data_IF_541351349195
#
_entry.id   IF_541351349195
#
_cell.length_a   1.000
_cell.length_b   1.000
_cell.length_c   1.000
_cell.angle_alpha   90.00
_cell.angle_beta   90.00
_cell.angle_gamma   90.00
#
_symmetry.space_group_name_H-M   'P 1'
#
loop_
_entity.id
_entity.type
_entity.pdbx_description
1 polymer ?
#
# COMPACT_ATOMS: atom_id res chain seq x y z
N UNK A 1 -2.63 -18.40 12.90
CA UNK A 1 -3.67 -18.35 11.56
C UNK A 1 -4.46 -18.88 11.88
N UNK A 2 -5.40 -18.28 11.93
CA UNK A 2 -7.15 -19.00 12.08
C UNK A 2 -7.74 -17.72 11.65
N UNK A 3 -8.65 -18.52 10.42
CA UNK A 3 -9.42 -17.81 9.30
C UNK A 3 -10.68 -19.02 9.26
N UNK A 4 -11.92 -18.19 9.67
CA UNK A 4 -12.77 -18.91 9.79
C UNK A 4 -13.83 -18.56 8.53
N UNK A 5 -13.98 -19.25 7.26
CA UNK A 5 -15.22 -18.47 6.26
C UNK A 5 -15.77 -20.24 6.32
N UNK A 6 -17.09 -19.92 5.64
CA UNK A 6 -18.42 -20.52 5.27
C UNK A 6 -19.09 -20.46 4.04
N UNK A 7 -18.53 -21.48 3.30
CA UNK A 7 -19.14 -22.03 2.14
C UNK A 7 -19.83 -21.01 1.23
N UNK A 8 -19.16 -20.44 0.60
CA UNK A 8 -20.20 -20.40 -0.93
C UNK A 8 -19.32 -20.91 -2.66
N UNK A 9 -19.54 -21.60 -3.05
CA UNK A 9 -18.60 -22.07 -4.64
C UNK A 9 -18.45 -21.49 -5.39
N UNK A 10 -17.24 -20.97 -5.87
CA UNK A 10 -16.45 -21.02 -7.21
C UNK A 10 -14.93 -20.98 -7.14
N UNK A 11 -13.92 -21.90 -7.20
CA UNK A 11 -12.68 -21.80 -6.99
C UNK A 11 -12.24 -20.58 -6.28
N UNK A 12 -11.57 -21.28 -5.26
CA UNK A 12 -11.00 -20.70 -4.11
C UNK A 12 -9.47 -20.35 -4.74
N UNK A 13 -9.04 -19.19 -5.22
CA UNK A 13 -7.96 -19.01 -5.76
C UNK A 13 -6.91 -18.52 -4.78
N UNK A 14 -6.38 -19.70 -4.32
CA UNK A 14 -5.46 -19.11 -3.07
C UNK A 14 -3.95 -18.19 -2.92
N UNK A 15 -4.00 -17.94 -4.47
CA UNK A 15 -2.62 -16.95 -5.00
C UNK A 15 -3.77 -15.72 -5.08
N UNK A 16 -4.55 -15.17 -5.08
CA UNK A 16 -5.35 -13.70 -5.12
C UNK A 16 -5.17 -13.28 -3.47
N UNK A 17 -5.31 -13.68 -2.75
CA UNK A 17 -4.91 -13.44 -1.29
C UNK A 17 -3.85 -12.48 -1.12
N UNK A 18 -2.71 -13.14 -1.37
CA UNK A 18 -1.13 -13.10 -1.22
C UNK A 18 -0.60 -12.01 -1.77
N UNK A 19 -1.12 -11.70 -3.26
CA UNK A 19 -0.19 -10.82 -4.26
C UNK A 19 -1.33 -9.83 -4.49
N UNK A 20 -2.61 -9.59 -4.25
CA UNK A 20 -3.52 -8.73 -5.44
C UNK A 20 -4.03 -7.80 -4.54
N UNK A 21 -3.44 -7.29 -3.30
CA UNK A 21 -3.57 -5.93 -2.75
C UNK A 21 -3.35 -4.73 -3.32
N UNK A 22 -4.13 -3.72 -3.33
CA UNK A 22 -3.68 -2.74 -3.97
C UNK A 22 -3.37 -2.71 -5.85
N UNK A 23 -4.13 -3.65 -7.20
CA UNK A 23 -4.09 -3.79 -8.01
C UNK A 23 -5.15 -2.92 -8.45
N UNK A 24 -6.40 -3.66 -9.27
CA UNK A 24 -7.51 -3.73 -8.98
C UNK A 24 -9.36 -4.26 -8.63
N UNK A 25 -8.86 -5.03 -7.96
CA UNK A 25 -9.85 -6.24 -7.69
C UNK A 25 -10.46 -5.49 -6.00
N UNK A 26 -11.04 -4.68 -5.96
CA UNK A 26 -11.58 -4.51 -4.85
C UNK A 26 -12.06 -6.07 -4.12
N UNK A 27 -11.98 -5.94 -2.36
CA UNK A 27 -12.82 -6.66 -1.74
C UNK A 27 -14.33 -6.88 -1.56
N UNK A 28 -14.94 -7.77 -0.75
CA UNK A 28 -16.49 -7.91 -0.44
C UNK A 28 -16.32 -6.32 0.70
N UNK A 29 -17.57 -6.09 0.08
CA UNK A 29 -18.57 -4.91 0.86
C UNK A 29 -19.02 -5.01 2.48
N UNK A 30 -17.93 -4.10 2.89
CA UNK A 30 -17.66 -4.14 4.59
C UNK A 30 -16.63 -5.28 5.75
N UNK A 31 -15.63 -5.59 4.31
CA UNK A 31 -14.30 -6.29 4.37
C UNK A 31 -13.10 -5.60 5.44
N UNK A 32 -12.49 -5.69 6.38
CA UNK A 32 -11.45 -4.99 6.71
C UNK A 32 -10.24 -5.88 6.72
N UNK A 33 -9.21 -5.52 6.21
CA UNK A 33 -7.90 -6.20 6.20
C UNK A 33 -6.83 -5.56 6.68
N UNK A 34 -6.35 -6.10 7.68
CA UNK A 34 -4.59 -5.70 8.57
C UNK A 34 -3.60 -6.40 7.98
N UNK A 35 -2.60 -5.59 7.49
CA UNK A 35 -1.67 -6.09 6.80
C UNK A 35 -0.28 -5.58 7.86
N UNK A 36 0.70 -6.32 8.30
CA UNK A 36 1.65 -6.42 8.98
C UNK A 36 2.75 -6.70 8.04
N UNK A 37 4.15 -6.11 7.55
CA UNK A 37 5.25 -6.29 7.01
C UNK A 37 5.81 -5.35 7.75
N UNK A 38 7.56 -6.80 8.14
CA UNK A 38 8.43 -5.93 8.49
C UNK A 38 9.54 -5.99 6.94
N UNK A 39 10.04 -5.22 6.70
CA UNK A 39 11.53 -4.86 5.86
C UNK A 39 12.60 -4.80 6.18
N UNK A 40 13.46 -5.15 5.68
CA UNK A 40 14.73 -4.49 6.26
C UNK A 40 15.19 -4.57 5.24
N UNK A 41 16.07 -2.72 4.70
CA UNK A 41 16.57 -2.45 3.97
C UNK A 41 17.78 -1.79 4.02
N UNK A 42 18.84 -2.31 3.01
CA UNK A 42 20.14 -1.57 3.30
C UNK A 42 20.25 -0.28 2.62
N UNK A 43 20.39 0.73 3.16
CA UNK A 43 20.26 2.16 2.49
C UNK A 43 21.76 2.23 1.93
N UNK A 44 22.09 3.67 1.58
CA UNK A 44 23.62 3.41 0.94
C UNK A 44 24.25 4.42 2.47
N UNK A 45 23.78 5.55 2.91
CA UNK A 45 24.47 5.33 4.61
C UNK A 45 24.10 4.54 5.75
N UNK A 46 23.05 4.24 5.79
CA UNK A 46 23.03 3.09 7.09
C UNK A 46 21.42 2.13 6.65
N UNK A 47 22.00 1.11 7.09
CA UNK A 47 20.72 -0.16 6.84
C UNK A 47 19.53 0.60 7.79
N UNK A 48 17.98 0.10 7.20
CA UNK A 48 16.93 0.68 8.07
C UNK A 48 16.30 -0.61 8.20
N UNK A 49 15.52 -0.77 9.00
CA UNK A 49 14.11 -1.32 9.48
C UNK A 49 12.75 -0.83 9.54
N UNK A 50 11.95 -1.22 8.31
CA UNK A 50 10.70 -0.68 8.02
C UNK A 50 9.49 -2.08 8.65
N UNK A 51 8.74 -1.19 9.35
CA UNK A 51 7.11 -1.95 10.02
C UNK A 51 5.91 -1.72 9.72
N UNK A 52 5.55 -1.33 8.21
CA UNK A 52 4.35 -0.75 8.06
C UNK A 52 3.25 -1.60 8.80
N UNK A 53 2.15 -0.94 9.64
CA UNK A 53 0.66 -1.69 9.70
C UNK A 53 -0.09 -0.56 8.78
N UNK A 54 -0.48 -1.82 7.58
CA UNK A 54 -1.85 -0.80 6.77
C UNK A 54 -3.09 -1.64 7.60
N UNK A 55 -4.27 -0.56 6.97
CA UNK A 55 -5.45 -1.13 7.43
C UNK A 55 -6.27 -0.74 6.42
N UNK A 56 -7.23 -1.59 5.66
CA UNK A 56 -7.85 -1.51 4.20
C UNK A 56 -9.38 -1.94 4.59
N UNK A 57 -9.79 -0.89 4.45
CA UNK A 57 -11.61 -1.09 4.37
C UNK A 57 -12.38 -0.71 3.28
N UNK A 58 -13.04 -1.77 2.85
CA UNK A 58 -13.86 -2.09 1.36
C UNK A 58 -15.18 -1.12 1.84
N UNK A 59 -15.00 -0.23 1.73
CA UNK A 59 -16.60 0.68 1.23
C UNK A 59 -17.75 -0.11 0.90
N UNK A 60 -17.33 -0.08 -0.44
CA UNK A 60 -18.42 -0.95 -1.38
C UNK A 60 -17.47 -1.82 -2.06
N UNK A 61 -18.44 -2.99 -3.16
CA UNK A 61 -17.05 -3.81 -4.31
C UNK A 61 -16.29 -3.11 -5.12
N UNK A 62 -16.41 -2.20 -5.06
CA UNK A 62 -15.56 -0.86 -6.15
C UNK A 62 -15.06 0.17 -5.52
N UNK A 63 -14.97 0.76 -3.80
CA UNK A 63 -14.25 1.74 -3.59
C UNK A 63 -14.22 1.28 -1.97
N UNK A 64 -12.66 1.39 -1.94
CA UNK A 64 -11.24 1.18 -0.68
C UNK A 64 -11.35 2.10 -0.35
N UNK A 65 -10.87 2.36 1.24
CA UNK A 65 -10.15 3.35 1.91
C UNK A 65 -8.79 1.96 2.36
N UNK A 66 -7.31 3.22 2.45
CA UNK A 66 -6.27 2.61 3.51
C UNK A 66 -5.57 3.53 3.70
N UNK A 67 -5.46 3.31 5.25
CA UNK A 67 -4.70 4.00 6.20
C UNK A 67 -3.43 2.79 6.56
N UNK A 68 -2.15 3.45 6.23
CA UNK A 68 -0.66 3.07 5.99
C UNK A 68 -0.02 4.07 7.43
N UNK A 69 0.65 3.17 8.69
CA UNK A 69 1.21 3.53 9.63
C UNK A 69 2.33 2.65 9.20
N UNK A 70 3.65 3.39 8.96
CA UNK A 70 4.78 3.00 9.09
C UNK A 70 5.81 3.43 10.45
N UNK A 71 6.58 2.61 11.18
CA UNK A 71 7.06 2.27 12.51
C UNK A 71 8.39 2.46 11.30
N UNK A 72 9.55 2.75 11.76
CA UNK A 72 10.79 2.67 11.20
C UNK A 72 11.95 2.98 12.57
N UNK A 73 13.07 2.13 12.29
CA UNK A 73 13.92 2.15 13.04
C UNK A 73 15.29 2.14 12.36
N UNK A 74 16.15 2.56 12.74
CA UNK A 74 17.46 2.93 12.18
C UNK A 74 18.90 2.67 12.72
N UNK A 75 20.51 2.58 13.09
CA UNK A 75 21.10 2.76 13.65
C UNK A 75 21.38 4.47 13.38
N UNK A 76 21.96 5.00 14.19
CA UNK A 76 22.62 6.10 14.04
C UNK A 76 23.77 6.19 13.59
N UNK A 77 23.74 7.21 13.24
CA UNK A 77 25.53 7.95 11.83
C UNK A 77 26.58 6.99 12.67
N UNK A 78 26.79 7.18 13.97
CA UNK A 78 28.15 6.44 15.04
C UNK A 78 27.63 4.97 14.87
N UNK A 79 26.58 3.86 14.64
CA UNK A 79 26.34 2.54 14.85
C UNK A 79 26.06 2.14 16.59
N UNK A 80 26.38 3.21 17.51
CA UNK A 80 26.23 3.35 18.52
C UNK A 80 25.24 2.81 19.22
N UNK A 81 23.79 3.39 18.34
CA UNK A 81 22.56 3.10 19.06
C UNK A 81 21.41 2.94 18.12
N UNK A 82 20.60 2.63 18.69
CA UNK A 82 19.49 2.63 17.32
C UNK A 82 18.14 3.92 17.06
N UNK A 83 17.96 4.61 16.49
CA UNK A 83 16.72 5.20 16.49
C UNK A 83 15.57 4.56 16.49
N UNK A 84 14.95 4.91 16.86
CA UNK A 84 13.21 4.21 16.65
C UNK A 84 12.35 5.28 16.46
N UNK A 85 11.09 5.22 16.04
CA UNK A 85 9.64 5.69 16.03
C UNK A 85 8.82 5.73 15.00
N UNK A 86 7.73 6.69 15.18
CA UNK A 86 6.81 6.43 14.24
C UNK A 86 7.48 7.02 12.71
N UNK A 87 6.63 6.65 11.87
CA UNK A 87 7.40 7.44 10.30
C UNK A 87 6.32 8.45 10.23
N UNK A 88 5.69 8.30 8.83
CA UNK A 88 5.33 8.88 7.72
C UNK A 88 3.62 8.10 8.28
N UNK A 89 2.70 9.09 7.60
CA UNK A 89 0.92 8.17 7.81
C UNK A 89 0.49 8.31 6.18
N UNK A 90 0.43 7.77 5.89
CA UNK A 90 -0.62 7.98 4.19
C UNK A 90 -1.48 7.29 4.77
N UNK A 91 -3.15 7.81 3.77
CA UNK A 91 -3.96 7.57 3.71
C UNK A 91 -4.41 7.40 2.39
N UNK A 92 -5.11 6.20 1.84
CA UNK A 92 -5.25 5.99 0.17
C UNK A 92 -6.67 5.84 0.59
N UNK A 93 -7.24 6.18 -0.72
CA UNK A 93 -8.28 5.44 -1.25
C UNK A 93 -8.42 5.39 -2.88
N UNK A 94 -9.29 3.84 -3.07
CA UNK A 94 -8.95 4.05 -4.29
C UNK A 94 -10.48 3.22 -4.85
N UNK A 95 -11.18 3.72 -6.18
CA UNK A 95 -11.84 3.59 -6.77
C UNK A 95 -11.65 2.34 -7.76
N UNK A 96 -12.35 1.12 -8.16
CA UNK A 96 -12.56 0.09 -9.18
C UNK A 96 -13.27 -0.41 -10.13
N UNK A 97 -13.13 -0.56 -11.26
CA UNK A 97 -14.11 -0.91 -12.21
C UNK A 97 -14.03 -2.11 -13.04
N UNK A 98 -14.75 -3.22 -12.90
CA UNK A 98 -14.25 -4.41 -12.70
C UNK A 98 -15.28 -4.89 -14.30
N UNK A 99 -14.53 -5.69 -15.07
CA UNK A 99 -15.30 -6.65 -16.38
C UNK A 99 -16.01 -5.16 -17.30
N UNK A 100 -15.36 -4.36 -17.61
CA UNK A 100 -15.73 -2.89 -18.18
C UNK A 100 -16.21 -3.95 -19.78
N UNK A 101 -17.78 -3.56 -19.92
CA UNK A 101 -18.51 -3.90 -20.68
C UNK A 101 -18.37 -5.83 -20.93
N UNK A 102 -18.53 -6.14 -19.78
CA UNK A 102 -18.70 -7.97 -19.60
C UNK A 102 -17.25 -8.40 -20.20
N UNK A 103 -16.33 -7.82 -20.05
CA UNK A 103 -15.05 -8.21 -20.91
C UNK A 103 -13.68 -8.72 -19.92
N UNK A 104 -12.37 -9.15 -20.16
CA UNK A 104 -11.65 -9.49 -19.14
C UNK A 104 -10.59 -7.71 -18.26
N UNK A 105 -11.24 -6.95 -18.93
CA UNK A 105 -10.39 -5.59 -18.74
C UNK A 105 -11.11 -5.12 -17.27
N UNK A 106 -9.64 -4.21 -16.89
CA UNK A 106 -10.36 -3.71 -15.31
C UNK A 106 -9.74 -2.35 -14.94
N UNK A 107 -10.34 -1.37 -14.59
CA UNK A 107 -9.54 -0.28 -13.96
C UNK A 107 -9.54 0.25 -12.85
N UNK A 108 -8.71 0.91 -12.40
CA UNK A 108 -8.49 1.52 -11.02
C UNK A 108 -8.10 3.25 -10.99
N UNK A 109 -8.25 3.79 -10.03
CA UNK A 109 -8.34 5.21 -9.84
C UNK A 109 -7.62 5.23 -8.15
N UNK A 110 -6.27 5.50 -7.92
CA UNK A 110 -6.00 5.55 -6.64
C UNK A 110 -5.27 7.07 -6.51
N UNK A 111 -5.47 7.51 -5.43
CA UNK A 111 -5.40 7.98 -4.79
C UNK A 111 -4.47 7.94 -3.19
N UNK A 112 -3.50 8.80 -3.16
CA UNK A 112 -2.63 8.15 -1.82
C UNK A 112 -2.23 9.82 -1.17
N UNK A 113 -2.33 9.98 -0.26
CA UNK A 113 -1.51 10.83 0.62
C UNK A 113 -0.99 10.65 2.18
N UNK A 114 0.33 10.93 1.46
CA UNK A 114 1.11 11.10 2.53
C UNK A 114 1.74 12.63 3.71
N UNK A 115 1.51 12.29 4.87
CA UNK A 115 1.31 13.24 5.92
C UNK A 115 2.93 12.89 6.54
N UNK A 116 3.96 14.17 6.73
CA UNK A 116 5.39 13.80 7.44
C UNK A 116 5.22 13.73 9.09
N UNK A 117 4.56 12.68 9.04
CA UNK A 117 4.20 12.98 11.05
C UNK A 117 5.44 12.30 11.90
N UNK A 118 6.40 11.77 10.67
CA UNK A 118 7.56 11.55 12.05
C UNK A 118 8.96 12.77 11.62
N UNK A 119 9.87 12.34 12.89
CA UNK A 119 10.81 13.31 13.40
C UNK A 119 11.57 13.34 12.13
N UNK A 120 11.86 14.56 11.59
CA UNK A 120 12.85 14.64 10.25
C UNK A 120 14.34 14.64 10.99
N UNK A 121 15.05 15.24 12.11
CA UNK A 121 16.00 15.36 13.28
C UNK A 121 16.53 13.78 13.06
N UNK A 122 15.03 13.03 13.54
CA UNK A 122 15.78 11.54 13.59
C UNK A 122 15.76 10.58 12.16
N UNK A 123 15.44 11.67 11.32
CA UNK A 123 15.68 10.86 9.93
C UNK A 123 14.60 9.74 9.61
N UNK A 124 13.19 9.96 10.51
CA UNK A 124 12.11 8.91 10.35
C UNK A 124 10.74 9.56 8.97
N UNK A 125 11.36 10.84 8.98
CA UNK A 125 10.81 11.22 7.53
C UNK A 125 11.22 12.51 7.03
N UNK A 126 11.16 12.42 5.64
CA UNK A 126 11.41 13.44 4.57
C UNK A 126 11.11 14.80 5.29
N UNK A 127 9.57 14.92 5.91
CA UNK A 127 9.48 16.20 5.94
C UNK A 127 8.42 16.98 5.00
N UNK A 128 8.25 16.07 3.94
CA UNK A 128 7.01 16.67 3.15
C UNK A 128 6.27 15.82 3.30
N UNK A 129 5.09 16.96 2.95
CA UNK A 129 3.43 16.45 2.21
C UNK A 129 3.92 15.81 0.64
N UNK A 130 3.53 14.73 0.21
CA UNK A 130 2.93 14.07 -0.82
C UNK A 130 1.67 13.39 -1.13
N UNK A 131 1.29 13.97 -2.10
CA UNK A 131 -0.21 13.75 -2.64
C UNK A 131 0.39 12.89 -4.20
N UNK A 132 -0.33 11.78 -4.10
CA UNK A 132 -0.16 10.59 -5.78
C UNK A 132 -1.19 10.07 -5.99
N UNK A 133 -1.84 10.47 -7.51
CA UNK A 133 -3.05 9.76 -8.04
C UNK A 133 -2.05 8.65 -8.98
N UNK A 134 -2.69 7.60 -9.08
CA UNK A 134 -2.59 6.63 -9.80
C UNK A 134 -3.70 6.18 -10.81
N UNK A 135 -3.36 5.73 -11.93
CA UNK A 135 -4.28 4.99 -12.73
C UNK A 135 -3.53 3.38 -13.02
N UNK A 136 -4.59 2.56 -12.75
CA UNK A 136 -3.94 1.25 -13.15
C UNK A 136 -5.25 0.55 -13.71
N UNK A 137 -4.36 -0.12 -15.13
CA UNK A 137 -5.01 -0.97 -15.81
C UNK A 137 -5.01 -2.37 -15.70
N UNK A 138 -6.01 -3.38 -15.62
CA UNK A 138 -5.71 -5.02 -15.66
C UNK A 138 -6.41 -5.31 -16.84
N UNK A 139 -6.07 -6.82 -17.33
CA UNK A 139 -6.55 -7.37 -17.77
C UNK A 139 -6.28 -9.04 -17.71
N UNK A 140 -7.40 -9.82 -16.96
CA UNK A 140 -7.44 -10.99 -17.39
C UNK A 140 -7.13 -11.87 -18.72
N UNK A 141 -6.25 -13.08 -18.91
CA UNK A 141 -6.26 -13.89 -19.45
C UNK A 141 -6.53 -15.53 -18.92
N UNK A 142 -7.93 -15.76 -19.04
CA UNK A 142 -8.66 -17.09 -18.77
C UNK A 142 -8.02 -18.27 -18.89
N UNK A 143 -7.84 -18.17 -20.65
CA UNK A 143 -7.11 -19.17 -20.99
C UNK A 143 -5.29 -19.45 -21.00
N UNK A 144 -5.13 -18.62 -20.24
CA UNK A 144 -3.52 -18.72 -20.32
C UNK A 144 -3.26 -18.80 -18.84
N UNK A 145 -3.95 -20.42 -18.45
CA UNK A 145 -3.45 -20.29 -16.34
C UNK A 145 -4.10 -18.95 -15.25
N UNK A 146 -5.24 -18.22 -15.84
CA UNK A 146 -5.39 -17.54 -15.02
C UNK A 146 -4.38 -16.57 -14.64
N UNK A 147 -3.81 -15.60 -15.59
CA UNK A 147 -2.50 -14.85 -15.59
C UNK A 147 -3.37 -13.52 -16.00
N UNK A 148 -2.64 -12.60 -15.50
CA UNK A 148 -3.11 -11.21 -15.50
C UNK A 148 -2.32 -10.22 -15.63
N UNK A 149 -2.22 -9.28 -16.59
CA UNK A 149 -0.85 -8.43 -16.95
C UNK A 149 -2.27 -6.98 -16.85
N UNK A 150 -1.01 -6.02 -15.78
CA UNK A 150 -1.56 -4.68 -15.28
C UNK A 150 -0.34 -3.80 -16.12
N UNK A 151 -0.94 -2.64 -15.75
CA UNK A 151 -0.12 -1.12 -16.60
C UNK A 151 -1.04 -0.25 -14.96
N UNK A 152 0.25 0.61 -13.97
CA UNK A 152 -0.09 1.07 -12.93
C UNK A 152 0.97 2.43 -13.58
N UNK A 153 0.16 3.45 -13.50
CA UNK A 153 1.03 5.04 -13.50
C UNK A 153 0.59 5.58 -12.18
N UNK A 154 1.62 6.45 -12.21
CA UNK A 154 1.62 6.99 -10.88
C UNK A 154 2.44 8.53 -11.39
N UNK A 155 1.80 9.91 -10.65
CA UNK A 155 2.48 11.03 -10.11
C UNK A 155 2.29 11.28 -8.75
N UNK A 156 3.70 11.67 -8.24
CA UNK A 156 4.02 12.04 -7.10
C UNK A 156 4.22 14.18 -7.17
N UNK A 157 3.36 14.56 -6.36
CA UNK A 157 3.38 15.58 -5.96
C UNK A 157 3.95 15.91 -4.57
N UNK A 158 4.70 16.72 -4.58
CA UNK A 158 5.74 17.17 -3.55
C UNK A 158 5.52 18.29 -2.80
N UNK A 159 5.51 18.94 -1.24
CA UNK A 159 5.58 19.94 -1.05
C UNK A 159 6.43 19.57 0.57
N UNK A 160 6.82 20.50 0.71
CA UNK A 160 8.05 20.22 1.85
C UNK A 160 7.52 21.64 2.72
N UNK A 161 7.38 20.48 4.10
CA UNK A 161 7.03 21.32 5.04
C UNK A 161 7.92 21.81 6.14
N UNK A 162 8.97 20.99 6.30
CA UNK A 162 10.07 20.69 7.60
C UNK A 162 11.21 19.94 6.59
N UNK A 163 12.39 20.73 7.15
CA UNK A 163 13.24 20.63 6.48
C UNK A 163 14.57 20.14 7.44
N UNK A 164 15.53 19.74 7.36
CA UNK A 164 16.12 19.35 8.51
C UNK A 164 17.46 20.83 8.46
N UNK A 165 17.27 21.62 9.64
CA UNK A 165 18.45 22.54 9.77
C UNK A 165 20.00 22.05 9.02
N UNK A 166 20.44 22.99 9.01
CA UNK A 166 21.90 22.44 8.46
C UNK A 166 22.97 22.18 9.87
#
# INVERSE_FOLDING_TARGET
MMVFAVNASAQEQPIQEVLQTGLVYPKEHGEVQCSFTSRWCKGTAHPSLHTPLNVEYDITDRRQIEIDWNAMGRPTETGAATTRGRGDLSFGTQYCLMNIRRSDFHSGVRFEFRLPTGSVEKELSEGFIEYEPYHIVARDFPKLNITQVYLQVGVGFVKWLRRRRP
#
